data_IF_828336325252
#
_entry.id   IF_828336325252
#
_cell.length_a   1.000
_cell.length_b   1.000
_cell.length_c   1.000
_cell.angle_alpha   90.00
_cell.angle_beta   90.00
_cell.angle_gamma   90.00
#
_symmetry.space_group_name_H-M   'P 1'
#
loop_
_entity.id
_entity.type
_entity.pdbx_description
1 polymer ?
#
# COMPACT_ATOMS: atom_id res chain seq x y z
N UNK A 1 16.53 -16.19 0.13
CA UNK A 1 15.31 -15.86 1.57
C UNK A 1 14.22 -16.32 0.81
N UNK A 2 13.32 -16.92 1.76
CA UNK A 2 11.86 -17.34 1.54
C UNK A 2 10.77 -16.39 2.16
N UNK A 3 10.21 -15.75 0.90
CA UNK A 3 8.73 -14.90 1.59
C UNK A 3 7.56 -15.37 1.21
N UNK A 4 6.64 -14.92 2.14
CA UNK A 4 5.27 -15.30 2.01
C UNK A 4 4.66 -14.87 1.11
N UNK A 5 3.91 -15.65 0.33
CA UNK A 5 2.86 -15.73 -1.30
C UNK A 5 2.21 -14.61 -1.17
N UNK A 6 1.53 -14.50 -0.04
CA UNK A 6 0.23 -13.60 0.44
C UNK A 6 0.92 -11.75 0.72
N UNK A 7 2.34 -11.87 1.32
CA UNK A 7 2.74 -10.19 1.20
C UNK A 7 3.08 -9.96 -0.03
N UNK A 8 4.00 -11.07 -0.74
CA UNK A 8 3.94 -10.37 -2.40
C UNK A 8 2.30 -10.14 -3.08
N UNK A 9 1.61 -11.06 -3.06
CA UNK A 9 0.32 -10.82 -3.56
C UNK A 9 -0.46 -9.10 -3.31
N UNK A 10 -0.21 -8.77 -1.60
CA UNK A 10 -0.87 -8.02 -1.50
C UNK A 10 0.12 -6.74 -2.03
N UNK A 11 1.25 -6.73 -2.01
CA UNK A 11 2.28 -5.83 -2.43
C UNK A 11 1.67 -5.26 -3.90
N UNK A 12 1.11 -6.82 -4.69
CA UNK A 12 0.53 -6.33 -6.42
C UNK A 12 -0.04 -5.13 -6.46
N UNK A 13 -1.07 -4.64 -5.01
CA UNK A 13 -1.84 -3.75 -5.12
C UNK A 13 -1.53 -1.99 -5.25
N UNK A 14 -0.33 -1.77 -4.73
CA UNK A 14 0.12 -0.95 -4.20
C UNK A 14 1.09 -0.36 -5.42
N UNK A 15 1.56 -1.26 -6.37
CA UNK A 15 2.65 -0.43 -7.36
C UNK A 15 2.44 0.39 -8.46
N UNK A 16 3.02 1.46 -8.44
CA UNK A 16 2.48 2.35 -9.48
C UNK A 16 3.30 1.63 -11.07
N UNK A 17 1.89 2.13 -11.90
CA UNK A 17 2.12 2.24 -13.06
C UNK A 17 2.62 3.43 -13.96
N UNK A 18 2.99 4.35 -13.74
CA UNK A 18 3.15 5.19 -14.64
C UNK A 18 4.83 5.41 -14.74
N UNK A 19 5.30 5.95 -16.04
CA UNK A 19 6.61 5.60 -16.89
C UNK A 19 7.49 6.41 -16.03
N UNK A 20 7.14 7.74 -15.76
CA UNK A 20 7.71 8.91 -15.37
C UNK A 20 8.24 8.81 -13.52
N UNK A 21 7.71 7.73 -12.80
CA UNK A 21 8.12 7.43 -11.59
C UNK A 21 8.35 5.91 -11.52
N UNK A 22 9.28 5.21 -12.43
CA UNK A 22 9.60 4.01 -12.58
C UNK A 22 10.63 3.46 -11.65
N UNK A 23 11.02 3.73 -10.94
CA UNK A 23 11.37 3.20 -9.63
C UNK A 23 10.74 2.78 -8.77
N UNK A 24 9.03 3.17 -8.75
CA UNK A 24 7.74 2.65 -8.10
C UNK A 24 7.44 1.45 -8.78
N UNK A 25 7.41 1.45 -9.97
CA UNK A 25 7.12 -0.10 -10.40
C UNK A 25 7.54 -1.58 -10.16
N UNK A 26 7.67 -1.64 -8.94
CA UNK A 26 8.00 -3.03 -8.45
C UNK A 26 8.43 -3.08 -7.38
N UNK A 27 8.77 -4.09 -6.61
CA UNK A 27 8.81 -4.76 -5.20
C UNK A 27 9.99 -3.80 -4.89
N UNK A 28 10.06 -3.08 -3.49
CA UNK A 28 11.14 -3.10 -2.84
C UNK A 28 11.44 -3.97 -1.84
N UNK A 29 12.91 -4.40 -1.77
CA UNK A 29 13.50 -5.37 -0.82
C UNK A 29 14.23 -4.40 -0.08
N UNK A 30 14.45 -4.45 0.95
CA UNK A 30 15.27 -2.85 1.74
C UNK A 30 16.62 -4.24 2.65
N UNK A 31 17.16 -3.71 2.75
CA UNK A 31 18.62 -4.41 3.75
C UNK A 31 18.18 -4.13 5.08
N UNK A 32 17.34 -3.10 5.31
CA UNK A 32 16.01 -2.68 6.53
C UNK A 32 15.46 -4.00 6.92
N UNK A 33 15.20 -5.12 6.18
CA UNK A 33 14.29 -5.95 6.33
C UNK A 33 12.94 -5.74 5.85
N UNK A 34 12.47 -4.86 5.03
CA UNK A 34 11.13 -4.64 4.62
C UNK A 34 11.34 -4.70 3.40
N UNK A 35 9.96 -5.04 3.08
CA UNK A 35 9.29 -5.20 2.00
C UNK A 35 8.40 -3.88 1.32
N UNK A 36 8.73 -3.40 0.43
CA UNK A 36 7.59 -1.84 0.08
C UNK A 36 7.37 -1.77 -1.58
N UNK A 37 6.06 -1.43 -1.35
CA UNK A 37 5.20 -1.03 -2.57
C UNK A 37 4.84 0.62 -2.32
N UNK A 38 4.89 1.32 -3.44
CA UNK A 38 3.53 2.60 -3.40
C UNK A 38 3.34 2.90 -4.76
N UNK A 39 2.61 3.85 -5.30
CA UNK A 39 2.06 4.69 -5.95
C UNK A 39 2.52 5.99 -5.71
N UNK A 40 2.82 6.20 -4.33
CA UNK A 40 2.55 7.71 -3.76
C UNK A 40 1.56 8.01 -3.55
N UNK A 41 0.29 6.99 -3.67
CA UNK A 41 -1.16 7.83 -2.89
C UNK A 41 -1.32 6.53 -1.90
N UNK A 42 -1.22 5.13 -2.07
CA UNK A 42 -1.43 4.05 -1.25
C UNK A 42 0.11 3.63 -1.33
N UNK A 43 0.37 2.70 -0.15
CA UNK A 43 1.70 2.17 0.61
C UNK A 43 1.72 1.12 0.67
N UNK A 44 2.36 -0.24 0.68
CA UNK A 44 2.43 -1.54 1.54
C UNK A 44 3.61 -1.74 1.97
N UNK A 45 3.66 -2.38 3.29
CA UNK A 45 4.77 -2.24 3.87
C UNK A 45 5.08 -4.05 4.57
N UNK A 46 5.85 -4.51 4.07
CA UNK A 46 5.86 -5.91 4.83
C UNK A 46 7.04 -6.34 5.81
N UNK A 47 7.36 -6.82 6.98
CA UNK A 47 8.54 -7.29 7.56
C UNK A 47 8.95 -8.56 6.32
N UNK A 48 10.46 -8.67 6.43
CA UNK A 48 10.86 -9.48 5.32
C UNK A 48 11.60 -10.96 6.60
N UNK A 49 11.34 -11.69 6.59
CA UNK A 49 11.92 -12.62 7.50
C UNK A 49 12.86 -12.93 7.41
N UNK A 50 14.14 -12.29 6.66
CA UNK A 50 15.52 -12.58 6.29
C UNK A 50 16.34 -11.41 5.26
N UNK A 51 16.95 -10.76 5.94
CA UNK A 51 17.25 -9.21 5.46
C UNK A 51 18.21 -9.77 4.24
N UNK A 52 17.58 -8.91 2.94
CA UNK A 52 18.05 -9.10 1.87
C UNK A 52 20.19 -8.11 1.92
N UNK A 53 20.49 -8.52 1.24
CA UNK A 53 22.40 -7.95 1.09
C UNK A 53 22.17 -6.79 0.63
N UNK A 54 21.25 -6.58 -0.24
CA UNK A 54 21.29 -5.69 -0.68
C UNK A 54 19.79 -4.54 -1.50
N UNK A 55 19.58 -3.54 -1.32
CA UNK A 55 18.62 -2.94 -1.25
C UNK A 55 17.82 -3.20 -3.22
N UNK A 56 16.75 -4.04 -3.53
CA UNK A 56 16.42 -4.21 -4.50
C UNK A 56 15.11 -4.06 -5.20
N UNK A 57 14.77 -3.52 -6.15
CA UNK A 57 13.55 -3.37 -6.61
C UNK A 57 13.65 -4.71 -7.97
N UNK A 58 12.32 -5.48 -7.65
CA UNK A 58 12.41 -6.73 -8.24
C UNK A 58 11.03 -5.94 -9.27
N UNK A 59 10.74 -5.98 -10.33
CA UNK A 59 9.83 -5.43 -11.32
C UNK A 59 8.38 -6.56 -10.79
N UNK A 60 7.63 -5.63 -11.00
CA UNK A 60 6.20 -5.70 -10.56
C UNK A 60 5.89 -7.35 -11.23
N UNK A 61 6.26 -7.32 -12.94
CA UNK A 61 5.74 -8.13 -14.34
C UNK A 61 6.20 -9.52 -13.50
N UNK A 62 7.65 -9.44 -13.02
CA UNK A 62 8.42 -10.59 -12.76
C UNK A 62 7.61 -11.40 -11.42
N UNK A 63 7.35 -10.23 -10.74
CA UNK A 63 6.64 -10.85 -8.97
C UNK A 63 5.33 -11.81 -9.73
N UNK A 64 4.71 -11.13 -10.70
CA UNK A 64 3.04 -11.37 -11.08
C UNK A 64 3.35 -12.78 -11.89
N UNK A 65 4.54 -13.01 -12.77
CA UNK A 65 4.95 -14.31 -13.43
C UNK A 65 5.62 -15.15 -12.26
N UNK A 66 6.12 -14.91 -11.52
CA UNK A 66 6.55 -15.64 -10.53
C UNK A 66 5.39 -16.09 -9.29
N UNK A 67 4.19 -15.30 -8.70
CA UNK A 67 3.29 -16.31 -8.25
C UNK A 67 2.47 -17.10 -9.17
N UNK A 68 2.03 -16.57 -10.42
CA UNK A 68 1.89 -17.46 -11.13
C UNK A 68 2.03 -18.56 -11.44
N UNK A 69 3.37 -18.72 -11.56
CA UNK A 69 4.54 -19.95 -11.75
C UNK A 69 4.39 -21.14 -10.79
N UNK A 70 3.91 -20.34 -9.58
CA UNK A 70 4.28 -21.34 -8.06
C UNK A 70 3.26 -21.71 -7.91
N UNK A 71 1.94 -20.84 -8.40
CA UNK A 71 0.24 -21.46 -8.14
C UNK A 71 0.09 -20.90 -7.43
N UNK A 72 -1.16 -21.65 -6.63
CA UNK A 72 -2.44 -20.94 -5.11
C UNK A 72 -1.90 -21.90 -4.70
N UNK A 73 -1.45 -22.58 -4.20
CA UNK A 73 -1.51 -23.47 -2.92
C UNK A 73 0.46 -23.13 -2.73
N UNK A 74 1.47 -22.64 -3.22
CA UNK A 74 2.29 -22.44 -2.67
C UNK A 74 2.43 -21.09 -1.75
N UNK A 75 3.50 -21.78 -0.24
CA UNK A 75 2.95 -20.73 0.43
C UNK A 75 4.42 -19.80 0.63
N UNK A 76 5.32 -19.64 0.01
CA UNK A 76 6.88 -19.01 0.13
C UNK A 76 7.29 -18.91 -1.40
N UNK A 77 8.35 -18.08 -1.70
CA UNK A 77 8.79 -18.16 -3.00
C UNK A 77 9.98 -17.68 -2.65
N UNK A 78 10.91 -18.48 -3.03
CA UNK A 78 12.59 -18.24 -3.16
C UNK A 78 12.48 -16.67 -3.72
N UNK A 79 13.87 -15.81 -3.02
CA UNK A 79 14.26 -14.75 -3.89
C UNK A 79 15.86 -14.24 -3.43
N UNK A 80 16.25 -14.06 -4.62
CA UNK A 80 17.67 -14.32 -4.71
C UNK A 80 17.87 -12.78 -5.74
N UNK A 81 18.91 -12.38 -5.67
CA UNK A 81 19.33 -11.08 -6.88
C UNK A 81 19.17 -11.00 -8.21
N UNK A 82 18.64 -12.38 -8.64
CA UNK A 82 18.47 -12.27 -9.99
C UNK A 82 17.62 -13.41 -10.36
N UNK A 83 16.80 -14.00 -9.51
CA UNK A 83 15.81 -14.63 -9.01
C UNK A 83 14.62 -14.67 -8.33
N UNK A 84 13.21 -14.73 -8.98
CA UNK A 84 12.34 -14.59 -7.58
C UNK A 84 11.84 -16.02 -8.38
N UNK A 85 11.65 -16.68 -7.49
CA UNK A 85 10.94 -18.31 -8.00
C UNK A 85 11.85 -19.25 -8.61
N UNK A 86 11.30 -19.31 -10.13
CA UNK A 86 12.06 -19.70 -11.32
C UNK A 86 11.98 -18.67 -12.05
N UNK A 87 11.46 -17.55 -12.07
CA UNK A 87 11.59 -16.49 -12.93
C UNK A 87 13.12 -15.69 -12.61
N UNK A 88 13.83 -15.21 -13.60
CA UNK A 88 15.13 -14.35 -13.70
C UNK A 88 14.28 -13.01 -14.00
N UNK A 89 14.86 -11.89 -13.26
CA UNK A 89 14.30 -10.35 -13.38
C UNK A 89 16.13 -9.54 -13.31
N UNK A 90 15.68 -8.98 -14.01
CA UNK A 90 16.45 -7.08 -14.04
C UNK A 90 16.07 -6.40 -13.08
N UNK A 91 16.69 -6.26 -11.61
CA UNK A 91 16.26 -4.87 -10.89
C UNK A 91 15.92 -4.14 -12.17
N UNK A 92 14.64 -2.79 -11.46
CA UNK A 92 14.83 -1.21 -11.71
C UNK A 92 15.91 -0.77 -11.03
N UNK A 93 16.50 -0.29 -11.73
CA UNK A 93 17.25 1.00 -11.67
C UNK A 93 16.80 1.79 -11.08
N UNK A 94 17.29 2.66 -9.65
CA UNK A 94 17.01 3.87 -9.22
C UNK A 94 16.76 3.48 -7.57
N UNK A 95 16.46 4.76 -6.99
CA UNK A 95 16.34 4.64 -5.37
C UNK A 95 15.19 4.82 -5.08
N UNK A 96 14.94 3.50 -4.29
CA UNK A 96 13.55 3.70 -3.72
C UNK A 96 13.05 4.65 -2.84
N UNK A 97 12.33 5.67 -2.78
CA UNK A 97 11.86 7.15 -1.58
C UNK A 97 11.98 6.05 -0.48
N UNK A 98 12.59 6.89 0.55
CA UNK A 98 12.54 7.05 1.79
C UNK A 98 11.15 7.08 2.60
N UNK A 99 10.26 6.10 2.38
CA UNK A 99 9.14 5.46 2.67
C UNK A 99 8.26 5.73 4.22
N UNK A 100 9.51 5.73 5.02
CA UNK A 100 9.50 5.75 6.28
C UNK A 100 8.62 6.99 6.81
N UNK A 101 9.24 7.97 6.33
CA UNK A 101 8.77 9.98 6.38
C UNK A 101 6.89 9.61 6.26
N UNK A 102 6.43 8.84 5.21
CA UNK A 102 5.12 9.18 5.55
C UNK A 102 4.16 7.63 6.13
N UNK A 103 4.47 7.29 7.02
CA UNK A 103 4.36 6.08 7.73
C UNK A 103 3.56 7.03 8.97
N UNK A 104 2.11 6.80 9.44
CA UNK A 104 2.01 7.50 10.81
C UNK A 104 2.31 7.20 12.42
N UNK A 105 3.14 7.74 12.84
CA UNK A 105 3.48 7.88 14.03
C UNK A 105 2.90 7.23 15.25
N UNK A 106 1.28 7.72 15.23
CA UNK A 106 -0.08 7.79 16.31
C UNK A 106 0.46 9.27 16.96
N UNK A 107 1.38 9.94 16.90
CA UNK A 107 1.24 11.41 17.19
C UNK A 107 0.78 12.76 16.66
N UNK A 108 -0.33 12.02 15.31
CA UNK A 108 -0.51 13.20 14.29
C UNK A 108 -1.90 13.49 14.81
N UNK A 109 -1.82 14.72 15.12
CA UNK A 109 -3.12 15.49 15.16
C UNK A 109 -3.93 16.88 14.10
N UNK A 110 -5.18 16.70 13.71
CA UNK A 110 -5.56 17.62 13.22
C UNK A 110 -5.41 18.96 13.08
N UNK A 111 -4.90 20.22 12.07
CA UNK A 111 -4.53 21.51 12.12
C UNK A 111 -5.67 22.19 13.22
N UNK A 112 -5.38 22.36 14.23
CA UNK A 112 -6.61 23.31 15.02
C UNK A 112 -7.23 24.51 14.47
N UNK A 113 -6.74 25.00 13.35
CA UNK A 113 -7.40 26.12 12.93
C UNK A 113 -8.09 25.70 11.59
N UNK A 114 -8.00 25.00 11.14
CA UNK A 114 -8.55 24.05 9.37
C UNK A 114 -9.83 22.94 10.10
N UNK A 115 -11.10 23.36 9.86
CA UNK A 115 -12.08 22.99 9.87
C UNK A 115 -12.48 21.43 8.90
N UNK A 116 -11.77 21.70 7.61
CA UNK A 116 -11.65 20.87 6.69
C UNK A 116 -10.51 19.63 7.22
N UNK A 117 -9.49 19.82 7.84
CA UNK A 117 -8.73 19.03 8.52
C UNK A 117 -9.25 18.11 10.09
N UNK A 118 -10.99 18.05 10.27
CA UNK A 118 -11.21 17.70 11.62
C UNK A 118 -11.31 15.87 10.92
N UNK A 119 -11.46 15.37 12.00
CA UNK A 119 -11.39 13.57 11.70
C UNK A 119 -13.03 13.21 10.58
N UNK A 120 -14.19 13.98 11.17
CA UNK A 120 -15.38 14.19 10.20
C UNK A 120 -15.15 14.20 8.19
N UNK A 121 -13.88 14.90 7.85
CA UNK A 121 -13.51 15.54 6.84
C UNK A 121 -12.90 14.63 5.91
N UNK A 122 -12.60 13.33 6.51
CA UNK A 122 -11.26 12.32 6.16
C UNK A 122 -12.03 12.10 4.14
N UNK A 123 -11.47 12.27 3.62
CA UNK A 123 -11.66 11.83 2.48
C UNK A 123 -10.79 10.81 1.76
N UNK A 124 -11.15 9.53 1.14
CA UNK A 124 -10.22 8.79 0.79
C UNK A 124 -10.72 8.20 -1.04
N UNK A 125 -9.67 8.00 -1.74
CA UNK A 125 -10.08 7.31 -3.00
C UNK A 125 -11.04 5.94 -3.00
N UNK A 126 -11.90 5.97 -3.53
CA UNK A 126 -12.51 4.56 -3.36
C UNK A 126 -12.57 3.73 -3.84
N UNK A 127 -11.48 3.67 -5.10
CA UNK A 127 -11.19 2.69 -5.38
C UNK A 127 -9.72 1.76 -5.00
N UNK A 128 -9.13 2.69 -4.29
CA UNK A 128 -7.90 2.44 -3.24
C UNK A 128 -8.19 1.45 -1.93
N UNK A 129 -9.19 2.22 -1.39
CA UNK A 129 -10.18 0.89 -0.34
C UNK A 129 -10.75 -0.08 -1.24
N UNK A 130 -11.22 -0.27 -2.39
CA UNK A 130 -11.20 -1.95 -2.71
C UNK A 130 -9.93 -2.71 -3.18
N UNK A 131 -9.24 -2.33 -3.40
CA UNK A 131 -7.57 -2.78 -3.37
C UNK A 131 -7.17 -3.02 -1.86
N UNK A 132 -7.77 -2.14 -1.21
CA UNK A 132 -6.51 -2.56 0.45
C UNK A 132 -8.29 -4.00 1.23
N UNK A 133 -9.30 -4.06 0.72
CA UNK A 133 -10.26 -4.30 0.57
C UNK A 133 -9.48 -5.90 0.30
N UNK A 134 -8.85 -6.11 -0.93
CA UNK A 134 -8.66 -7.58 -1.62
C UNK A 134 -7.32 -7.80 -1.25
N UNK A 135 -6.29 -6.87 -0.29
CA UNK A 135 -5.28 -7.32 0.35
C UNK A 135 -5.79 -7.77 1.73
N UNK A 136 -6.99 -7.48 2.45
CA UNK A 136 -7.15 -8.06 2.84
C UNK A 136 -7.74 -9.54 3.44
N UNK A 137 -8.28 -9.27 2.11
CA UNK A 137 -8.83 -10.89 2.00
C UNK A 137 -7.32 -12.02 1.47
N UNK A 138 -6.15 -11.42 0.95
CA UNK A 138 -5.09 -12.38 0.78
C UNK A 138 -4.46 -12.31 1.96
N UNK A 139 -4.32 -11.72 2.98
CA UNK A 139 -3.44 -10.97 4.14
C UNK A 139 -4.49 -12.32 5.33
N UNK A 140 -5.82 -12.81 5.04
CA UNK A 140 -6.49 -13.55 6.14
C UNK A 140 -7.28 -12.86 7.00
N UNK A 141 -7.50 -11.67 6.72
CA UNK A 141 -8.42 -11.07 7.46
C UNK A 141 -9.21 -9.69 6.77
N UNK A 142 -10.08 -8.68 7.63
CA UNK A 142 -10.50 -7.14 6.91
C UNK A 142 -9.11 -6.57 7.27
N UNK A 143 -8.96 -5.19 6.27
CA UNK A 143 -8.21 -3.90 6.21
C UNK A 143 -9.37 -3.56 6.91
N UNK A 144 -8.55 -2.68 7.99
CA UNK A 144 -9.15 -1.75 9.18
C UNK A 144 -8.41 -0.01 8.88
N UNK A 145 -8.91 0.74 8.63
CA UNK A 145 -8.52 2.12 8.21
C UNK A 145 -8.11 3.08 9.42
N UNK A 146 -7.37 3.73 10.37
CA UNK A 146 -7.24 4.69 10.98
C UNK A 146 -6.93 5.88 10.47
N UNK A 147 -8.10 6.32 9.99
CA UNK A 147 -8.12 7.96 10.09
C UNK A 147 -7.40 9.23 11.15
N UNK A 148 -6.79 10.48 10.82
CA UNK A 148 -6.70 10.71 11.99
C UNK A 148 -7.11 12.32 11.10
N UNK A 149 -6.57 12.92 10.23
CA UNK A 149 -7.34 14.15 9.55
C UNK A 149 -6.85 13.60 8.33
N UNK A 150 -7.92 14.89 6.95
CA UNK A 150 -7.20 15.05 5.54
C UNK A 150 -6.08 15.57 5.37
N UNK A 151 -4.55 16.22 5.98
CA UNK A 151 -4.05 16.09 6.17
C UNK A 151 -2.93 14.99 6.90
N UNK A 152 -2.84 14.47 7.19
CA UNK A 152 -1.98 13.41 7.43
C UNK A 152 -2.34 11.98 6.79
N UNK A 153 -1.19 11.13 6.78
CA UNK A 153 -1.66 9.71 5.94
C UNK A 153 -2.44 8.61 6.83
N UNK A 154 -3.35 8.03 6.77
CA UNK A 154 -4.08 6.55 7.23
C UNK A 154 -3.25 5.72 7.35
N UNK A 155 -2.94 5.16 8.69
CA UNK A 155 -2.68 3.64 8.54
C UNK A 155 -3.57 2.79 8.56
N UNK A 156 -3.42 1.23 7.73
CA UNK A 156 -4.22 0.35 7.64
C UNK A 156 -3.63 -1.04 7.78
N UNK A 157 -4.27 -1.40 8.78
CA UNK A 157 -3.79 -2.98 9.53
C UNK A 157 -4.71 -3.71 9.02
N UNK A 158 -4.37 -5.35 8.82
CA UNK A 158 -5.23 -6.50 8.19
C UNK A 158 -4.90 -6.93 9.37
N UNK A 159 -6.65 -7.50 9.72
CA UNK A 159 -6.87 -8.53 11.06
C UNK A 159 -5.74 -8.05 11.87
N UNK A 160 -5.34 -9.80 12.47
CA UNK A 160 -4.55 -9.79 13.50
C UNK A 160 -2.81 -9.60 13.37
N UNK A 161 -3.19 -9.51 11.71
CA UNK A 161 -1.54 -9.81 11.18
C UNK A 161 -0.51 -8.48 11.29
N UNK A 162 0.31 -8.89 12.22
CA UNK A 162 1.60 -7.75 12.79
C UNK A 162 2.40 -7.62 12.13
N UNK A 163 3.12 -8.58 11.15
CA UNK A 163 3.73 -8.24 10.14
C UNK A 163 3.97 -7.61 8.80
N UNK A 164 2.63 -6.95 8.83
CA UNK A 164 2.82 -6.53 7.84
C UNK A 164 1.52 -5.10 8.14
N UNK A 165 1.43 -3.55 7.24
CA UNK A 165 0.49 -2.90 7.49
C UNK A 165 0.65 -2.15 5.76
N UNK A 166 -0.52 -0.83 5.86
CA UNK A 166 -0.46 -0.30 4.77
C UNK A 166 -0.74 1.19 5.04
N UNK A 167 -0.03 2.17 4.41
CA UNK A 167 -0.69 3.76 4.47
C UNK A 167 -1.76 4.41 2.87
N UNK A 168 -2.46 4.99 3.65
CA UNK A 168 -3.31 5.19 2.20
C UNK A 168 -3.58 7.22 2.88
N UNK A 169 -2.76 7.52 1.45
CA UNK A 169 -2.70 8.96 1.69
C UNK A 169 -4.64 9.41 1.43
N UNK A 170 -4.99 10.25 2.48
CA UNK A 170 -5.98 11.24 1.94
C UNK A 170 -6.18 11.98 0.76
N UNK A 171 -7.90 12.51 0.13
CA UNK A 171 -8.08 13.48 -0.68
C UNK A 171 -8.51 14.58 0.33
N UNK A 172 -7.44 15.71 -0.19
CA UNK A 172 -7.86 17.19 0.04
C UNK A 172 -9.14 17.25 -0.83
N UNK A 173 -10.10 17.25 -0.72
CA UNK A 173 -11.74 17.91 -1.01
C UNK A 173 -12.23 18.70 -0.01
N UNK A 174 -13.09 19.82 -0.65
CA UNK A 174 -13.68 20.78 0.37
C UNK A 174 -15.39 20.20 0.15
N UNK A 175 -15.89 19.67 1.06
CA UNK A 175 -17.41 18.52 0.75
C UNK A 175 -17.92 19.70 0.10
N UNK A 176 -18.82 19.85 -1.30
CA UNK A 176 -19.61 20.78 -1.87
C UNK A 176 -21.11 20.27 -1.26
N UNK A 177 -21.40 21.21 0.13
CA UNK A 177 -22.51 21.52 0.69
C UNK A 177 -23.72 21.49 -0.15
N UNK A 178 -24.27 21.82 -1.30
CA UNK A 178 -25.03 22.07 -2.32
C UNK A 178 -25.44 20.12 -2.79
N UNK A 179 -24.37 19.32 -3.15
CA UNK A 179 -24.92 17.92 -2.93
C UNK A 179 -25.54 17.52 -1.69
N UNK A 180 -25.49 17.69 -0.66
CA UNK A 180 -25.83 17.31 0.41
C UNK A 180 -27.51 17.42 0.11
N UNK A 181 -27.94 16.01 -0.12
CA UNK A 181 -29.75 16.19 -0.10
C UNK A 181 -30.17 16.42 1.97
N UNK A 182 -30.10 18.15 1.98
CA UNK A 182 -30.87 18.44 3.32
C UNK A 182 -32.38 18.10 2.98
N UNK A 183 -32.35 17.35 4.54
CA UNK A 183 -33.62 16.44 5.03
C UNK A 183 -35.06 17.00 4.37
N UNK A 184 -34.75 18.32 3.77
CA UNK A 184 -36.38 18.91 3.27
C UNK A 184 -36.27 19.51 2.23
N UNK A 185 -35.32 19.22 1.42
CA UNK A 185 -35.94 19.26 -0.63
C UNK A 185 -35.47 17.86 -0.93
N UNK A 186 -37.01 16.96 -1.41
CA UNK A 186 -36.79 16.69 -2.38
C UNK A 186 -36.10 17.25 -3.99
N UNK A 187 -35.64 16.69 -4.56
CA UNK A 187 -35.38 17.18 -6.09
C UNK A 187 -36.91 17.59 -6.50
N UNK A 188 -37.60 18.53 -7.12
CA UNK A 188 -38.54 18.85 -7.51
C UNK A 188 -37.92 18.43 -9.02
N UNK A 189 -39.16 17.59 -9.80
CA UNK A 189 -38.90 16.89 -11.62
C UNK A 189 -38.68 17.87 -12.43
#
# INVERSE_FOLDING_TARGET
MLIPTDLLKAALYCASNEESRYYLKGVHLSTSGHMVTTDGHRMFVAMLPDQPSADVIIPLADVQAALKLAGARCQEIEVTAEKIGQIAYTPVDGTFPDWRRVVPTGEETPAKDKPEDLPGNVHFNHAYIGDLAKMGKVLGGASMLHPVSASHPCLVTFGDRADCFAVLMPMRRTIDNRAVLTRNRVMAG
#
